data_IF_752119908055
#
_entry.id   IF_752119908055
#
_cell.length_a   1.000
_cell.length_b   1.000
_cell.length_c   1.000
_cell.angle_alpha   90.00
_cell.angle_beta   90.00
_cell.angle_gamma   90.00
#
_symmetry.space_group_name_H-M   'P 1'
#
loop_
_entity.id
_entity.type
_entity.pdbx_description
1 polymer ?
#
# COMPACT_ATOMS: atom_id res chain seq x y z
N UNK A 1 0.11 3.86 18.11
CA UNK A 1 -0.15 2.98 17.65
C UNK A 1 -0.39 2.76 16.54
N UNK A 2 -0.89 4.34 15.50
CA UNK A 2 -1.57 4.01 14.35
C UNK A 2 -0.23 3.64 13.16
N UNK A 3 1.05 3.69 13.65
CA UNK A 3 1.96 3.58 12.80
C UNK A 3 2.45 2.35 12.31
N UNK A 4 1.68 1.26 13.30
CA UNK A 4 2.39 0.19 13.42
C UNK A 4 1.00 -0.31 12.27
N UNK A 5 2.09 -1.50 11.25
CA UNK A 5 0.91 -1.80 10.43
C UNK A 5 0.03 -2.55 10.54
N UNK A 6 -0.19 -3.46 12.00
CA UNK A 6 -1.10 -3.99 12.73
C UNK A 6 -2.57 -3.40 12.83
N UNK A 7 -1.92 -2.11 12.98
CA UNK A 7 -3.39 -1.50 13.69
C UNK A 7 -3.90 -0.69 12.31
N UNK A 8 -2.92 0.31 11.92
CA UNK A 8 -3.21 0.71 10.74
C UNK A 8 -3.54 0.40 9.75
N UNK A 9 -3.13 -1.10 9.53
CA UNK A 9 -4.18 -1.59 8.05
C UNK A 9 -5.52 -1.75 8.92
N UNK A 10 -6.25 -2.02 9.59
CA UNK A 10 -7.41 -2.50 10.01
C UNK A 10 -8.24 -1.21 9.84
N UNK A 11 -7.82 0.13 9.97
CA UNK A 11 -8.46 1.34 10.54
C UNK A 11 -8.47 1.83 9.15
N UNK A 12 -7.54 1.43 8.10
CA UNK A 12 -7.83 1.93 6.55
C UNK A 12 -8.85 1.40 6.14
N UNK A 13 -9.13 0.02 6.41
CA UNK A 13 -10.31 -0.56 5.94
C UNK A 13 -11.38 -0.24 6.43
N UNK A 14 -11.66 -0.27 7.66
CA UNK A 14 -12.71 0.94 8.65
C UNK A 14 -13.14 2.11 7.57
N UNK A 15 -11.83 3.24 7.92
CA UNK A 15 -12.33 3.90 7.09
C UNK A 15 -13.13 3.93 5.38
N UNK A 16 -12.56 3.03 4.71
CA UNK A 16 -12.83 2.75 3.56
C UNK A 16 -14.54 2.28 3.38
N UNK A 17 -14.70 1.16 4.02
CA UNK A 17 -16.29 0.80 4.60
C UNK A 17 -16.78 1.70 5.04
N UNK A 18 -16.44 2.73 5.44
CA UNK A 18 -17.01 3.64 6.25
C UNK A 18 -17.20 5.28 4.73
N UNK A 19 -17.04 4.89 4.37
CA UNK A 19 -16.59 6.19 2.65
C UNK A 19 -15.71 6.91 2.81
N UNK A 20 -15.60 7.25 3.99
CA UNK A 20 -14.34 7.97 4.68
C UNK A 20 -12.66 7.86 3.81
N UNK A 21 -12.98 8.46 2.78
CA UNK A 21 -11.75 7.91 1.76
C UNK A 21 -10.24 8.88 2.05
N UNK A 22 -10.94 9.81 2.21
CA UNK A 22 -10.02 10.82 2.91
C UNK A 22 -9.32 10.23 4.32
N UNK A 23 -10.03 10.02 5.24
CA UNK A 23 -9.68 9.09 6.35
C UNK A 23 -8.68 8.33 6.08
N UNK A 24 -8.83 7.70 5.90
CA UNK A 24 -8.04 6.19 4.68
C UNK A 24 -6.97 6.71 4.71
N UNK A 25 -6.81 7.56 3.59
CA UNK A 25 -5.50 8.22 3.31
C UNK A 25 -4.53 8.24 4.40
N UNK A 26 -5.09 9.23 4.91
CA UNK A 26 -4.49 9.73 6.24
C UNK A 26 -4.04 8.80 7.01
N UNK A 27 -4.96 7.76 7.24
CA UNK A 27 -4.66 6.31 8.52
C UNK A 27 -2.96 5.53 7.56
N UNK A 28 -3.48 5.66 6.51
CA UNK A 28 -2.03 4.64 5.35
C UNK A 28 -1.06 5.90 5.33
N UNK A 29 -1.00 6.64 5.26
CA UNK A 29 0.12 7.48 5.24
C UNK A 29 1.00 7.64 7.19
N UNK A 30 0.11 7.31 7.99
CA UNK A 30 1.01 7.07 8.81
C UNK A 30 1.52 6.18 9.79
N UNK A 31 1.21 4.87 8.49
CA UNK A 31 2.02 3.80 8.77
C UNK A 31 3.48 3.67 8.34
N UNK A 32 4.34 3.33 9.37
CA UNK A 32 5.67 3.80 8.59
C UNK A 32 6.03 2.88 7.56
N UNK A 33 6.27 1.35 7.77
CA UNK A 33 6.05 0.37 6.70
C UNK A 33 5.28 -0.27 6.50
N UNK A 34 4.17 0.49 5.31
CA UNK A 34 3.36 -0.44 4.87
C UNK A 34 3.36 -1.66 4.19
N UNK A 35 3.02 -3.03 4.32
CA UNK A 35 3.05 -3.87 3.70
C UNK A 35 1.90 -4.04 2.53
N UNK A 36 2.40 -5.51 2.30
CA UNK A 36 1.20 -5.69 0.84
C UNK A 36 -0.02 -5.49 1.15
N UNK A 37 -0.73 -5.89 2.36
CA UNK A 37 -2.20 -5.99 3.05
C UNK A 37 -2.67 -4.62 3.09
N UNK A 38 -1.97 -3.58 3.32
CA UNK A 38 -2.38 -2.47 3.65
C UNK A 38 -2.42 -1.37 2.62
N UNK A 39 -1.09 -1.62 1.35
CA UNK A 39 -1.24 -1.37 -0.23
C UNK A 39 -2.78 -1.92 -0.37
N UNK A 40 -3.01 -3.25 -0.67
CA UNK A 40 -3.69 -3.46 -1.12
C UNK A 40 -5.60 -2.97 -0.57
N UNK A 41 -5.45 -2.52 0.76
CA UNK A 41 -6.48 -2.19 1.21
C UNK A 41 -7.20 -0.28 0.70
N UNK A 42 -5.61 0.11 0.62
CA UNK A 42 -5.72 1.57 -0.25
C UNK A 42 -6.01 1.61 -1.59
N UNK A 43 -5.21 0.94 -2.20
CA UNK A 43 -5.70 0.26 -3.87
C UNK A 43 -7.17 0.08 -4.13
N UNK A 44 -7.90 -0.84 -3.48
CA UNK A 44 -9.07 -1.23 -3.32
C UNK A 44 -10.15 0.31 -2.76
N UNK A 45 -9.74 0.88 -2.13
CA UNK A 45 -10.55 1.49 -1.86
C UNK A 45 -10.24 2.99 -2.87
N UNK A 46 -9.24 3.41 -3.60
CA UNK A 46 -9.52 3.84 -4.52
C UNK A 46 -9.73 4.16 -5.34
N UNK A 47 -10.42 2.51 -6.09
CA UNK A 47 -10.95 1.53 -6.98
C UNK A 47 -12.58 1.93 -6.64
N UNK A 48 -12.41 1.59 -5.42
CA UNK A 48 -14.25 1.86 -5.12
C UNK A 48 -14.50 3.31 -5.09
N UNK A 49 -13.90 4.07 -4.99
CA UNK A 49 -14.18 5.75 -5.46
C UNK A 49 -14.01 5.92 -6.41
N UNK A 50 -14.12 5.67 -7.45
CA UNK A 50 -13.71 5.74 -9.12
C UNK A 50 -12.51 6.37 -9.43
N UNK A 51 -11.25 6.54 -8.73
CA UNK A 51 -10.17 6.89 -8.37
C UNK A 51 -8.96 6.42 -9.11
N UNK A 52 -9.33 6.03 -10.10
CA UNK A 52 -8.86 4.97 -11.17
C UNK A 52 -6.76 5.33 -11.29
N UNK A 53 -7.10 7.01 -11.67
CA UNK A 53 -5.75 7.17 -11.66
C UNK A 53 -4.59 7.50 -10.69
N UNK A 54 -5.44 7.43 -9.62
CA UNK A 54 -4.72 7.42 -8.17
C UNK A 54 -4.22 6.11 -7.68
N UNK A 55 -5.43 5.23 -7.62
CA UNK A 55 -4.85 3.63 -7.48
C UNK A 55 -3.67 3.22 -8.84
N UNK A 56 -3.51 3.85 -9.58
CA UNK A 56 -2.40 3.09 -10.59
C UNK A 56 -0.92 3.94 -10.06
N UNK A 57 -1.02 5.16 -9.50
CA UNK A 57 -0.14 6.12 -8.90
C UNK A 57 0.42 5.09 -7.93
N UNK A 58 -0.33 5.29 -6.98
CA UNK A 58 -0.27 4.22 -5.70
C UNK A 58 0.36 3.00 -6.02
N UNK A 59 -0.09 2.22 -6.87
CA UNK A 59 0.54 1.02 -7.06
C UNK A 59 1.99 1.09 -8.55
N UNK A 60 2.39 2.02 -8.90
CA UNK A 60 3.46 2.13 -9.09
C UNK A 60 4.66 2.48 -8.32
N UNK A 61 4.35 3.39 -7.42
CA UNK A 61 4.91 3.48 -5.83
C UNK A 61 5.30 2.41 -5.16
N UNK A 62 4.16 1.91 -4.77
CA UNK A 62 4.38 0.27 -4.50
C UNK A 62 5.72 -0.82 -5.11
N UNK A 63 5.26 -0.59 -6.64
CA UNK A 63 6.20 -1.23 -7.10
C UNK A 63 8.12 -0.47 -6.99
N UNK A 64 8.30 0.52 -6.93
CA UNK A 64 9.34 1.20 -6.68
C UNK A 64 10.00 1.45 -5.33
N UNK A 65 9.33 1.01 -4.67
CA UNK A 65 9.83 0.80 -3.22
C UNK A 65 9.96 -0.54 -2.97
N UNK A 66 8.75 -1.46 -3.82
CA UNK A 66 9.76 -3.18 -4.09
C UNK A 66 10.26 -3.55 -4.92
N UNK A 67 10.73 -2.96 -6.25
CA UNK A 67 12.22 -2.89 -6.97
C UNK A 67 13.35 -2.36 -5.82
N UNK A 68 13.02 -1.42 -5.00
CA UNK A 68 14.07 -1.37 -4.38
C UNK A 68 15.03 -2.64 -3.56
N UNK A 69 13.98 -3.67 -3.29
CA UNK A 69 14.16 -4.95 -2.31
C UNK A 69 14.79 -5.80 -3.42
N UNK A 70 14.25 -5.89 -4.55
CA UNK A 70 14.21 -7.03 -5.61
C UNK A 70 15.57 -6.80 -6.26
N UNK A 71 16.90 -5.38 -6.04
CA UNK A 71 17.87 -4.64 -6.82
C UNK A 71 19.29 -5.83 -6.63
N UNK A 72 19.52 -6.82 -5.22
CA UNK A 72 20.73 -7.32 -5.30
C UNK A 72 20.34 -8.89 -5.04
N UNK A 73 19.58 -9.35 -4.56
CA UNK A 73 19.05 -10.93 -4.28
C UNK A 73 18.40 -11.40 -5.65
N UNK A 74 17.50 -10.76 -6.24
CA UNK A 74 17.11 -11.18 -7.53
C UNK A 74 17.94 -11.30 -8.54
N UNK A 75 18.50 -10.42 -8.68
CA UNK A 75 20.04 -10.49 -10.16
C UNK A 75 20.59 -12.27 -9.48
N UNK A 76 21.33 -12.06 -8.42
CA UNK A 76 22.15 -13.71 -8.18
C UNK A 76 21.19 -14.49 -8.46
N UNK A 77 19.98 -14.51 -8.00
CA UNK A 77 19.12 -15.80 -8.11
C UNK A 77 19.01 -16.21 -9.52
N UNK A 78 19.00 -15.13 -10.26
CA UNK A 78 18.80 -15.49 -12.11
C UNK A 78 20.06 -15.65 -12.71
N UNK A 79 21.13 -15.05 -12.05
CA UNK A 79 22.35 -15.83 -13.02
C UNK A 79 23.47 -17.46 -11.98
N UNK A 80 22.59 -17.84 -11.01
CA UNK A 80 22.75 -19.15 -10.50
C UNK A 80 22.16 -20.20 -10.90
N UNK A 81 21.18 -20.08 -12.03
CA UNK A 81 20.78 -21.11 -12.76
C UNK A 81 21.67 -21.78 -14.28
#
# INVERSE_FOLDING_TARGET
>A
LESEVSVGTPLVDFYIKCSSFESACRAFEKISEPNDVSWSAIISGYCQMSQFEEAIKTFQSLRSKNAAVLNSFTYTSIFQA
#
